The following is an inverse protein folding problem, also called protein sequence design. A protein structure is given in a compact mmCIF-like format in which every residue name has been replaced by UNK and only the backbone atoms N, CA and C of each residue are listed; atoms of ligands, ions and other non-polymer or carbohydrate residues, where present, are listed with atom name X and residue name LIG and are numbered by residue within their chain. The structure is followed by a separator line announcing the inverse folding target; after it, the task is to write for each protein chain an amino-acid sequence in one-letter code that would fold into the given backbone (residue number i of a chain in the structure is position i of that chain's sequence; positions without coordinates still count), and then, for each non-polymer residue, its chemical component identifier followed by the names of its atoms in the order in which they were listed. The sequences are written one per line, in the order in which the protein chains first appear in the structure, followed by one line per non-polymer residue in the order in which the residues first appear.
data_IF_264636494851
#
_entry.id   IF_264636494851
#
_cell.length_a   1.000
_cell.length_b   1.000
_cell.length_c   1.000
_cell.angle_alpha   90.00
_cell.angle_beta   90.00
_cell.angle_gamma   90.00
#
_symmetry.space_group_name_H-M   'P 1'
#
loop_
_entity.id
_entity.type
_entity.pdbx_description
1 polymer ?
#
# COMPACT_ATOMS: atom_id res chain seq x y z
N UNK A 1 10.82 9.22 -5.43
CA UNK A 1 10.03 9.30 -4.31
C UNK A 1 8.52 8.87 -5.10
N UNK A 2 8.08 10.41 -6.29
CA UNK A 2 7.27 10.27 -7.03
C UNK A 2 7.13 8.50 -8.26
N UNK A 3 7.92 7.80 -8.31
CA UNK A 3 8.09 6.53 -8.79
C UNK A 3 7.66 5.48 -7.96
N UNK A 4 7.53 5.38 -6.77
CA UNK A 4 7.29 4.40 -5.93
C UNK A 4 5.70 4.87 -5.79
N UNK A 5 5.70 6.07 -5.41
CA UNK A 5 4.17 6.49 -4.92
C UNK A 5 3.41 5.79 -6.21
N UNK A 6 3.92 6.23 -7.72
CA UNK A 6 2.75 5.96 -8.58
C UNK A 6 2.86 4.61 -8.98
N UNK A 7 4.19 2.99 -8.47
CA UNK A 7 3.89 2.01 -8.77
C UNK A 7 2.89 1.56 -7.40
N UNK A 8 3.13 2.39 -6.34
CA UNK A 8 2.42 1.69 -5.04
C UNK A 8 0.54 1.95 -5.42
N UNK A 9 0.60 3.25 -5.76
CA UNK A 9 -0.85 3.70 -6.56
C UNK A 9 -1.66 2.58 -7.52
N UNK A 10 -1.06 2.22 -8.34
CA UNK A 10 -0.99 1.43 -9.76
C UNK A 10 -1.23 0.18 -8.82
N UNK A 11 -0.03 -0.64 -8.13
CA UNK A 11 -0.57 -2.11 -7.80
C UNK A 11 -1.68 -1.93 -7.20
N UNK A 12 -1.95 -0.99 -6.37
CA UNK A 12 -3.26 -1.04 -5.22
C UNK A 12 -4.18 -1.04 -6.50
N UNK A 13 -4.42 -0.30 -7.41
CA UNK A 13 -5.78 -0.33 -8.38
C UNK A 13 -5.90 -1.19 -9.07
N UNK A 14 -4.57 -1.92 -9.33
CA UNK A 14 -4.82 -3.36 -10.04
C UNK A 14 -5.34 -4.54 -9.02
N UNK A 15 -4.74 -4.88 -7.69
CA UNK A 15 -5.26 -5.40 -6.37
C UNK A 15 -6.89 -5.17 -6.41
N UNK A 16 -7.11 -3.88 -6.22
CA UNK A 16 -8.59 -3.52 -6.24
C UNK A 16 -9.72 -3.92 -6.87
N UNK A 17 -9.13 -3.65 -8.12
CA UNK A 17 -9.71 -4.22 -9.40
C UNK A 17 -9.64 -5.68 -9.41
N UNK A 18 -8.60 -6.92 -8.85
CA UNK A 18 -9.17 -7.89 -9.18
C UNK A 18 -10.02 -8.89 -8.70
N UNK A 19 -10.78 -9.68 -8.93
CA UNK A 19 -12.39 -10.17 -8.40
C UNK A 19 -11.72 -11.85 -7.40
N UNK A 20 -9.85 -12.46 -7.94
CA UNK A 20 -9.72 -13.45 -7.53
C UNK A 20 -8.37 -13.30 -6.36
N UNK A 21 -7.61 -12.09 -6.35
CA UNK A 21 -6.64 -11.79 -5.63
C UNK A 21 -7.11 -12.09 -4.12
N UNK A 22 -5.97 -12.19 -3.35
CA UNK A 22 -5.70 -11.89 -2.39
C UNK A 22 -5.50 -10.66 -1.99
N UNK A 23 -6.35 -10.10 -0.99
CA UNK A 23 -5.95 -8.56 -0.36
C UNK A 23 -6.64 -8.82 1.09
N UNK A 24 -5.91 -7.56 1.43
CA UNK A 24 -6.18 -7.20 2.83
C UNK A 24 -8.00 -6.81 3.58
N UNK A 25 -8.22 -6.87 2.34
CA UNK A 25 -9.89 -6.58 2.63
C UNK A 25 -10.44 -7.95 2.41
N UNK A 26 -10.04 -8.86 1.22
CA UNK A 26 -10.66 -10.47 1.69
C UNK A 26 -10.06 -10.63 2.54
N UNK A 27 -9.04 -10.48 3.59
CA UNK A 27 -8.36 -11.49 4.46
C UNK A 27 -9.49 -11.06 5.51
N UNK A 28 -9.96 -10.07 5.78
CA UNK A 28 -10.36 -9.40 6.45
C UNK A 28 -11.85 -9.59 6.33
N UNK A 29 -12.68 -9.83 5.98
CA UNK A 29 -14.10 -10.27 5.07
C UNK A 29 -14.41 -11.91 5.71
N UNK A 30 -13.02 -12.54 5.43
CA UNK A 30 -13.11 -14.03 5.81
C UNK A 30 -13.02 -14.36 7.55
N UNK A 31 -12.40 -13.30 8.45
CA UNK A 31 -12.15 -12.87 9.36
C UNK A 31 -13.56 -13.06 10.24
N UNK A 32 -14.32 -11.80 9.35
CA UNK A 32 -15.30 -11.31 9.90
C UNK A 32 -16.52 -12.13 9.44
N UNK A 33 -16.48 -13.21 9.04
CA UNK A 33 -17.20 -14.95 8.70
C UNK A 33 -17.88 -14.85 7.53
N UNK A 34 -17.70 -14.04 6.29
CA UNK A 34 -17.38 -14.07 5.32
C UNK A 34 -16.91 -15.41 4.33
N UNK A 35 -17.27 -16.23 4.83
CA UNK A 35 -16.37 -17.68 4.20
C UNK A 35 -16.41 -17.38 2.66
N UNK A 36 -14.92 -17.57 2.08
CA UNK A 36 -15.12 -17.98 0.73
C UNK A 36 -14.74 -16.20 -0.13
N UNK A 37 -14.81 -14.73 0.78
CA UNK A 37 -14.96 -13.94 -0.28
C UNK A 37 -13.32 -13.69 -0.62
N UNK A 38 -13.08 -13.34 -1.77
CA UNK A 38 -11.82 -13.15 -2.58
C UNK A 38 -11.95 -12.21 -3.58
N UNK A 39 -10.85 -11.58 -4.05
CA UNK A 39 -10.89 -10.27 -4.93
C UNK A 39 -10.39 -8.99 -3.98
N UNK A 40 -9.95 -7.69 -5.05
CA UNK A 40 -9.76 -6.79 -4.21
C UNK A 40 -11.29 -5.97 -3.70
N UNK A 41 -10.86 -4.74 -2.91
CA UNK A 41 -11.80 -3.54 -3.24
C UNK A 41 -11.09 -2.95 -4.02
N UNK A 42 -12.18 -1.89 -5.15
CA UNK A 42 -12.35 -1.15 -6.00
C UNK A 42 -12.62 -0.05 -5.33
N UNK A 43 -11.71 0.75 -5.06
CA UNK A 43 -12.16 2.05 -4.26
C UNK A 43 -10.93 3.39 -5.01
N UNK A 44 -10.89 4.53 -4.30
CA UNK A 44 -10.24 5.72 -5.22
C UNK A 44 -8.99 5.57 -3.82
N UNK A 45 -7.79 5.51 -4.98
CA UNK A 45 -6.51 4.97 -4.24
C UNK A 45 -5.63 6.79 -4.43
N UNK A 46 -5.42 7.08 -2.82
CA UNK A 46 -4.24 7.83 -2.81
C UNK A 46 -2.98 7.43 -2.09
N UNK A 47 -1.23 7.91 -2.40
CA UNK A 47 -0.37 7.35 -1.85
C UNK A 47 0.32 8.84 -1.81
N UNK A 48 0.70 9.12 -0.33
CA UNK A 48 1.55 9.63 -0.18
C UNK A 48 3.05 8.85 0.30
N UNK A 49 4.22 9.22 -0.19
CA UNK A 49 5.57 8.75 0.10
C UNK A 49 6.22 9.97 0.73
N UNK A 50 7.22 9.31 1.43
CA UNK A 50 7.82 10.17 2.95
C UNK A 50 9.28 9.44 2.99
N UNK A 51 10.59 10.01 2.92
CA UNK A 51 11.51 8.81 3.41
C UNK A 51 12.41 9.89 4.29
N UNK A 52 12.09 9.66 5.71
CA UNK A 52 12.87 9.89 6.57
C UNK A 52 14.20 10.34 6.75
N UNK A 53 14.66 10.71 6.74
CA UNK A 53 16.56 10.61 6.55
C UNK A 53 17.43 11.47 8.10
N UNK A 54 17.83 10.92 8.78
CA UNK A 54 18.78 11.11 9.69
C UNK A 54 19.38 12.29 9.53
N UNK A 55 19.58 13.19 10.26
CA UNK A 55 21.13 14.56 10.07
C UNK A 55 22.27 13.67 10.19
N UNK A 56 23.40 13.95 9.34
CA UNK A 56 24.54 13.86 9.20
C UNK A 56 24.77 14.66 10.67
N UNK A 57 24.97 14.66 12.15
CA UNK A 57 26.06 15.35 12.58
C UNK A 57 27.48 15.64 11.71
N UNK A 58 27.42 16.86 11.00
CA UNK A 58 29.19 17.15 10.93
C UNK A 58 29.53 17.71 12.11
N UNK A 59 30.01 16.93 13.12
CA UNK A 59 31.30 16.95 13.82
C UNK A 59 32.64 17.86 12.64
N UNK A 60 32.50 18.72 12.95
CA UNK A 60 33.57 20.08 12.01
C UNK A 60 34.72 20.34 13.57
N UNK A 61 35.78 19.40 13.53
CA UNK A 61 36.37 19.78 14.54
C UNK A 61 37.35 20.94 13.93
N UNK A 62 37.42 22.14 14.06
CA UNK A 62 37.74 23.25 14.37
C UNK A 62 39.42 22.89 15.05
#
# INVERSE_FOLDING_TARGET
MREIAEVLARTAQEVGSSASARSPFADAAQAAGYVGYTGGKLDDVAVIVSLVQKKRSNSSIE
#
